data_IF_914120254017
#
_entry.id   IF_914120254017
#
_cell.length_a   1.000
_cell.length_b   1.000
_cell.length_c   1.000
_cell.angle_alpha   90.00
_cell.angle_beta   90.00
_cell.angle_gamma   90.00
#
_symmetry.space_group_name_H-M   'P 1'
#
loop_
_entity.id
_entity.type
_entity.pdbx_description
1 polymer ?
#
# COMPACT_ATOMS: atom_id res chain seq x y z
N UNK A 1 -13.95 0.59 1.38
CA UNK A 1 -13.20 -0.75 0.54
C UNK A 1 -12.58 -0.30 -0.74
N UNK A 2 -11.06 -0.23 -0.98
CA UNK A 2 -10.03 -0.50 -2.04
C UNK A 2 -10.08 -1.85 -2.43
N UNK A 3 -11.44 -2.71 -2.45
CA UNK A 3 -10.90 -3.80 -3.39
C UNK A 3 -10.13 -3.30 -4.46
N UNK A 4 -9.80 -4.54 -5.30
CA UNK A 4 -9.87 -4.39 -6.84
C UNK A 4 -10.89 -3.58 -7.52
N UNK A 5 -11.99 -3.47 -7.57
CA UNK A 5 -13.03 -2.63 -7.23
C UNK A 5 -12.77 -1.59 -7.24
N UNK A 6 -12.06 -0.69 -6.69
CA UNK A 6 -11.56 0.90 -6.86
C UNK A 6 -12.62 1.70 -6.65
N UNK A 7 -13.42 1.15 -5.57
CA UNK A 7 -14.85 1.81 -4.85
C UNK A 7 -15.98 1.77 -5.47
N UNK A 8 -16.29 1.17 -6.85
CA UNK A 8 -17.25 0.30 -7.45
C UNK A 8 -17.44 -0.91 -7.34
N UNK A 9 -19.03 -1.10 -7.23
CA UNK A 9 -19.61 -2.40 -6.69
C UNK A 9 -19.40 -3.16 -7.86
N UNK A 10 -19.73 -4.39 -7.89
CA UNK A 10 -19.96 -5.21 -8.87
C UNK A 10 -18.69 -4.91 -10.28
N UNK A 11 -17.73 -4.28 -10.10
CA UNK A 11 -16.75 -4.14 -10.80
C UNK A 11 -16.53 -4.98 -12.09
N UNK A 12 -16.92 -4.83 -13.13
CA UNK A 12 -16.95 -5.91 -14.10
C UNK A 12 -16.10 -5.15 -15.50
N UNK A 13 -14.79 -5.63 -15.99
CA UNK A 13 -14.06 -5.16 -16.84
C UNK A 13 -12.99 -4.41 -16.45
N UNK A 14 -12.21 -3.34 -17.01
CA UNK A 14 -10.91 -2.49 -16.42
C UNK A 14 -11.17 -1.26 -16.20
N UNK A 15 -10.17 -0.67 -15.31
CA UNK A 15 -10.46 0.26 -14.42
C UNK A 15 -10.54 1.48 -15.52
N UNK A 16 -10.93 2.50 -15.57
CA UNK A 16 -10.92 3.66 -16.75
C UNK A 16 -8.91 4.64 -16.03
N UNK A 17 -8.60 4.23 -17.89
CA UNK A 17 -6.95 4.99 -17.65
C UNK A 17 -7.45 6.43 -17.33
N UNK A 18 -8.08 7.55 -17.69
CA UNK A 18 -7.90 8.89 -17.69
C UNK A 18 -8.37 9.15 -15.94
N UNK A 19 -8.92 8.17 -15.25
CA UNK A 19 -9.43 8.67 -14.19
C UNK A 19 -8.13 8.91 -13.35
N UNK A 20 -7.26 9.63 -12.41
CA UNK A 20 -6.46 9.89 -11.74
C UNK A 20 -5.94 8.92 -10.55
N UNK A 21 -5.17 8.29 -10.07
CA UNK A 21 -5.09 7.76 -9.68
C UNK A 21 -4.21 8.38 -8.28
N UNK A 22 -4.84 8.77 -7.40
CA UNK A 22 -5.11 9.23 -6.18
C UNK A 22 -4.62 8.95 -4.63
N UNK A 23 -4.59 7.31 -5.12
CA UNK A 23 -4.25 6.12 -3.94
C UNK A 23 -3.16 6.25 -4.02
N UNK A 24 -2.17 6.11 -2.63
CA UNK A 24 -1.05 5.75 -2.22
C UNK A 24 -0.91 4.12 -1.83
N UNK A 25 0.22 3.80 -2.06
CA UNK A 25 0.57 2.54 -1.21
C UNK A 25 0.31 2.67 0.05
N UNK A 26 0.49 3.67 0.58
CA UNK A 26 0.40 3.73 2.37
C UNK A 26 -0.82 3.21 2.80
N UNK A 27 -2.15 3.74 2.20
CA UNK A 27 -3.64 3.82 2.40
C UNK A 27 -4.22 2.35 2.24
N UNK A 28 -3.46 1.65 2.11
CA UNK A 28 -3.79 0.10 2.26
C UNK A 28 -3.45 -0.55 3.80
N UNK A 29 -2.43 0.31 4.81
CA UNK A 29 -2.54 -0.01 5.80
C UNK A 29 -3.86 0.79 6.66
N UNK A 30 -4.63 1.32 6.38
CA UNK A 30 -6.06 1.77 6.88
C UNK A 30 -7.13 1.02 6.83
N UNK A 31 -6.98 0.16 5.07
CA UNK A 31 -8.10 -0.46 4.83
C UNK A 31 -8.09 -1.71 5.71
N UNK A 32 -6.52 -2.41 6.00
CA UNK A 32 -6.54 -3.60 6.46
C UNK A 32 -6.84 -3.57 7.87
N UNK A 33 -7.01 -2.33 8.55
CA UNK A 33 -7.41 -2.02 9.72
C UNK A 33 -8.33 -2.25 10.17
N UNK A 34 -9.37 -1.75 9.20
CA UNK A 34 -10.88 -1.42 8.74
C UNK A 34 -11.39 -2.58 8.99
N UNK A 35 -10.70 -3.78 8.09
CA UNK A 35 -10.97 -5.27 7.98
C UNK A 35 -10.99 -5.49 9.08
N UNK A 36 -10.07 -5.95 9.77
CA UNK A 36 -9.82 -6.44 11.13
C UNK A 36 -10.36 -6.30 11.92
N UNK A 37 -11.51 -4.68 12.07
CA UNK A 37 -12.34 -3.74 12.72
C UNK A 37 -13.29 -4.44 12.47
N UNK A 38 -13.78 -4.81 11.55
CA UNK A 38 -15.04 -5.29 10.91
C UNK A 38 -14.96 -6.58 11.28
N UNK A 39 -13.80 -7.75 11.69
CA UNK A 39 -14.08 -9.43 11.99
C UNK A 39 -13.94 -9.27 13.14
N UNK A 40 -13.93 -8.03 14.19
CA UNK A 40 -13.39 -8.15 15.33
C UNK A 40 -14.95 -7.94 16.25
N UNK A 41 -15.64 -6.71 15.04
CA UNK A 41 -17.23 -6.93 15.58
C UNK A 41 -17.72 -7.68 15.58
N UNK A 42 -17.42 -8.95 14.25
CA UNK A 42 -18.07 -10.14 14.37
C UNK A 42 -17.90 -10.72 16.04
N UNK A 43 -17.21 -10.67 16.63
CA UNK A 43 -16.73 -11.66 17.62
C UNK A 43 -15.30 -12.23 16.80
N UNK A 44 -14.84 -12.14 16.12
CA UNK A 44 -12.94 -12.66 15.47
C UNK A 44 -12.15 -12.51 16.37
N UNK A 45 -11.53 -13.18 16.85
CA UNK A 45 -10.20 -13.54 18.42
C UNK A 45 -9.46 -13.43 17.23
N UNK A 46 -8.72 -14.07 16.32
CA UNK A 46 -7.82 -14.54 16.11
C UNK A 46 -7.96 -14.66 14.57
N UNK A 47 -7.31 -13.72 14.09
CA UNK A 47 -6.88 -13.71 12.21
C UNK A 47 -5.17 -13.87 12.06
N UNK A 48 -5.19 -14.50 10.48
CA UNK A 48 -3.95 -14.58 9.80
C UNK A 48 -3.98 -13.76 8.45
N UNK A 49 -3.39 -12.79 8.51
CA UNK A 49 -3.67 -12.10 7.40
C UNK A 49 -2.63 -12.98 6.22
N UNK A 50 -3.40 -12.93 5.34
CA UNK A 50 -1.99 -13.22 3.94
C UNK A 50 -1.78 -12.18 2.75
N UNK A 51 -1.18 -11.88 2.09
CA UNK A 51 -0.63 -10.67 1.65
C UNK A 51 0.45 -11.64 0.25
N UNK A 52 0.34 -11.11 -0.84
CA UNK A 52 1.02 -11.72 -2.12
C UNK A 52 1.57 -10.20 -2.70
N UNK A 53 2.73 -10.18 -3.32
CA UNK A 53 3.49 -9.25 -4.22
C UNK A 53 3.58 -7.93 -3.39
N UNK A 54 2.70 -6.45 -4.06
CA UNK A 54 2.71 -5.18 -3.14
C UNK A 54 1.82 -5.84 -1.52
N UNK A 55 0.65 -6.78 -1.96
CA UNK A 55 -0.09 -6.73 -1.00
C UNK A 55 0.66 -7.52 0.12
N UNK A 56 1.58 -8.34 -0.20
CA UNK A 56 2.57 -9.15 1.01
C UNK A 56 3.56 -7.80 1.43
N UNK A 57 4.29 -7.00 0.87
CA UNK A 57 4.32 -5.55 1.50
C UNK A 57 3.75 -4.84 2.72
N UNK A 58 2.44 -4.41 1.86
CA UNK A 58 1.67 -4.05 2.70
C UNK A 58 0.93 -4.69 4.12
N UNK A 59 0.77 -6.16 4.03
CA UNK A 59 0.27 -6.99 4.95
C UNK A 59 1.53 -6.79 6.31
N UNK A 60 2.78 -7.27 5.92
CA UNK A 60 3.95 -6.96 6.58
C UNK A 60 4.16 -5.80 7.07
N UNK A 61 3.99 -4.46 6.87
CA UNK A 61 3.80 -3.38 7.32
C UNK A 61 2.70 -2.88 7.96
N UNK A 62 1.75 -3.68 7.87
CA UNK A 62 0.48 -3.64 8.96
C UNK A 62 0.30 -4.22 10.07
N UNK A 63 1.59 -5.40 9.56
CA UNK A 63 1.75 -6.31 11.05
C UNK A 63 2.66 -5.71 11.95
N UNK A 64 3.66 -4.89 11.49
CA UNK A 64 4.62 -4.32 12.02
C UNK A 64 3.98 -3.21 13.26
N UNK A 65 3.00 -2.60 12.40
CA UNK A 65 2.54 -1.30 13.36
C UNK A 65 1.19 -1.94 14.38
N UNK A 66 1.16 -3.17 14.74
CA UNK A 66 0.37 -3.66 15.37
C UNK A 66 0.74 -3.36 16.75
N UNK A 67 -0.42 -3.22 17.47
CA UNK A 67 -0.83 -2.90 18.67
C UNK A 67 -0.79 -4.43 20.03
N UNK A 68 -0.42 -3.98 20.72
CA UNK A 68 -0.18 -5.25 22.11
C UNK A 68 -1.79 -5.54 21.88
N UNK A 69 -2.30 -6.33 21.99
CA UNK A 69 -3.86 -7.13 22.15
C UNK A 69 -4.49 -7.17 20.94
N UNK A 70 -3.88 -6.94 19.44
CA UNK A 70 -4.58 -7.42 18.73
C UNK A 70 -4.71 -9.12 18.48
N UNK A 71 -5.89 -8.98 17.65
CA UNK A 71 -6.27 -10.25 16.88
C UNK A 71 -5.64 -10.88 15.96
N UNK A 72 -4.50 -10.32 15.23
CA UNK A 72 -3.96 -10.89 14.28
C UNK A 72 -2.89 -11.76 14.82
N UNK A 73 -2.71 -13.27 14.58
CA UNK A 73 -1.81 -13.64 15.47
C UNK A 73 -0.77 -14.12 14.48
N UNK A 74 -1.15 -13.82 13.33
CA UNK A 74 0.68 -14.32 12.26
C UNK A 74 0.40 -13.82 10.63
N UNK A 75 1.11 -13.36 10.01
CA UNK A 75 1.26 -13.15 8.44
C UNK A 75 1.99 -14.83 7.53
N UNK A 76 1.14 -14.79 6.86
CA UNK A 76 1.74 -15.66 5.51
C UNK A 76 2.14 -14.55 4.42
N UNK A 77 2.88 -14.46 3.85
CA UNK A 77 3.46 -13.62 2.67
C UNK A 77 4.05 -14.15 1.94
N UNK A 78 3.49 -13.71 1.10
CA UNK A 78 3.63 -15.01 -0.48
C UNK A 78 4.56 -13.94 -1.72
N UNK A 79 5.58 -14.31 -1.87
CA UNK A 79 6.54 -13.23 -2.84
C UNK A 79 6.01 -11.21 -2.70
N UNK A 80 6.31 -11.05 -1.36
CA UNK A 80 6.59 -9.72 -0.72
C UNK A 80 7.62 -8.91 -1.36
N UNK A 81 6.89 -7.66 -2.04
CA UNK A 81 7.35 -6.35 -2.55
C UNK A 81 8.53 -5.93 -1.50
N UNK A 82 9.35 -6.62 -0.60
CA UNK A 82 9.71 -6.05 0.73
C UNK A 82 11.13 -5.20 0.67
N UNK A 83 11.81 -5.47 -0.40
CA UNK A 83 13.01 -4.60 -0.57
C UNK A 83 13.31 -4.49 -2.16
N UNK A 84 12.90 -3.45 -2.94
CA UNK A 84 12.94 -3.07 -4.42
C UNK A 84 13.63 -2.04 -4.61
N UNK A 85 13.98 -0.89 -3.51
CA UNK A 85 14.15 0.49 -4.02
C UNK A 85 15.35 0.56 -4.70
N UNK A 86 16.36 0.15 -3.98
CA UNK A 86 17.75 -0.20 -4.94
C UNK A 86 17.32 -0.58 -6.23
N UNK A 87 17.02 -1.71 -6.69
CA UNK A 87 16.49 -2.54 -7.74
C UNK A 87 15.96 -1.54 -8.71
N UNK A 88 14.89 -0.78 -8.02
CA UNK A 88 14.24 0.06 -8.80
C UNK A 88 14.83 1.55 -9.01
N UNK A 89 15.71 1.52 -8.19
CA UNK A 89 16.54 2.87 -8.22
C UNK A 89 17.34 2.67 -9.93
N UNK A 90 17.82 1.43 -9.75
CA UNK A 90 19.20 1.17 -10.76
C UNK A 90 18.35 1.09 -11.82
N UNK A 91 17.24 0.02 -12.11
CA UNK A 91 16.39 -0.02 -13.13
C UNK A 91 16.22 1.22 -13.94
N UNK A 92 15.56 2.05 -13.44
CA UNK A 92 15.01 3.03 -13.90
C UNK A 92 16.42 3.86 -14.48
N UNK A 93 17.77 4.23 -13.45
CA UNK A 93 18.90 4.36 -14.31
C UNK A 93 18.90 4.07 -15.85
N UNK A 94 18.78 2.58 -15.31
CA UNK A 94 19.56 2.09 -17.12
C UNK A 94 17.98 2.36 -18.04
N UNK A 95 16.96 2.53 -17.43
CA UNK A 95 15.91 2.65 -18.40
C UNK A 95 15.62 3.85 -19.08
N UNK A 96 15.87 5.22 -18.45
CA UNK A 96 16.19 6.19 -18.34
C UNK A 96 17.14 7.15 -18.50
N UNK A 97 18.26 6.45 -18.21
CA UNK A 97 19.52 7.41 -18.32
C UNK A 97 19.83 8.90 -17.63
N UNK A 98 18.38 8.64 -16.06
CA UNK A 98 18.48 9.41 -15.50
C UNK A 98 18.55 8.89 -14.32
N UNK A 99 19.05 9.22 -13.11
CA UNK A 99 19.03 9.17 -11.70
C UNK A 99 17.33 9.25 -10.95
N UNK A 100 17.12 8.26 -10.13
CA UNK A 100 15.84 8.38 -9.28
C UNK A 100 16.21 9.19 -8.02
N UNK A 101 16.96 9.53 -6.89
CA UNK A 101 16.98 10.32 -6.18
C UNK A 101 16.93 11.65 -6.41
N UNK A 102 17.03 12.17 -7.40
CA UNK A 102 17.16 14.04 -7.58
C UNK A 102 15.55 14.24 -7.95
N UNK A 103 15.43 13.48 -8.83
CA UNK A 103 13.60 13.62 -9.21
C UNK A 103 12.84 13.46 -7.79
N UNK A 104 13.06 12.43 -7.10
CA UNK A 104 11.94 12.17 -5.77
C UNK A 104 12.24 13.48 -4.54
N UNK A 105 13.81 14.18 -4.59
CA UNK A 105 13.66 14.95 -4.08
C UNK A 105 12.96 16.11 -4.55
N UNK A 106 13.16 16.68 -5.65
CA UNK A 106 12.27 17.73 -6.25
C UNK A 106 11.01 17.38 -6.62
N UNK A 107 10.54 16.03 -6.23
CA UNK A 107 8.94 15.79 -5.74
C UNK A 107 8.25 16.32 -4.64
N UNK A 108 9.26 15.46 -3.59
CA UNK A 108 9.46 16.07 -2.14
C UNK A 108 9.28 17.00 -1.87
N UNK A 109 10.28 18.15 -2.53
CA UNK A 109 9.99 20.01 -2.30
C UNK A 109 8.50 20.38 -2.69
N UNK A 110 8.07 20.08 -3.65
CA UNK A 110 6.72 20.33 -4.26
C UNK A 110 5.51 20.03 -3.57
N UNK A 111 5.57 18.84 -3.05
CA UNK A 111 4.70 18.52 -2.13
C UNK A 111 4.44 18.79 -0.87
N UNK A 112 5.87 19.33 0.23
CA UNK A 112 6.13 20.53 1.08
C UNK A 112 5.19 21.47 0.70
N UNK A 113 6.12 22.21 -0.40
CA UNK A 113 5.73 23.70 -0.94
C UNK A 113 3.41 23.83 -1.26
N UNK A 114 3.18 23.06 -1.88
CA UNK A 114 1.98 22.62 -2.19
C UNK A 114 1.26 22.52 -0.78
N UNK A 115 1.23 21.98 0.26
CA UNK A 115 1.17 21.86 1.79
C UNK A 115 1.32 23.30 2.41
N UNK A 116 2.28 23.75 1.81
CA UNK A 116 2.25 25.16 2.85
C UNK A 116 1.41 26.19 2.14
N UNK A 117 0.86 26.10 1.36
CA UNK A 117 -0.08 26.92 0.42
C UNK A 117 -1.48 26.49 1.17
N UNK A 118 -2.12 27.74 1.60
CA UNK A 118 -4.21 27.29 1.99
C UNK A 118 -4.76 27.17 0.78
#
# INVERSE_FOLDING_TARGET
AISLSLGLSERTGMYDCPVPHNHKHTDALEEIGLWQKCLSDQGVESIILLGHSRGGNQTAWYASELKEGSPVKGTILIAPASNVIDYMAADYKKRYEVGLAPLVEKANKLVADARATP
#
